data_IF_075372773777
#
_entry.id   IF_075372773777
#
_cell.length_a   1.000
_cell.length_b   1.000
_cell.length_c   1.000
_cell.angle_alpha   90.00
_cell.angle_beta   90.00
_cell.angle_gamma   90.00
#
_symmetry.space_group_name_H-M   'P 1'
#
loop_
_entity.id
_entity.type
_entity.pdbx_description
1 polymer ?
#
# COMPACT_ATOMS: atom_id res chain seq x y z
N UNK A 1 15.81 -15.41 5.35
CA UNK A 1 15.60 -14.12 6.13
C UNK A 1 15.75 -13.13 4.62
N UNK A 2 14.84 -12.61 4.78
CA UNK A 2 14.29 -11.16 3.71
C UNK A 2 15.36 -9.92 4.43
N UNK A 3 16.71 -9.91 3.49
CA UNK A 3 17.97 -8.95 3.70
C UNK A 3 17.15 -7.06 4.38
N UNK A 4 16.29 -7.05 3.14
CA UNK A 4 15.84 -5.59 3.59
C UNK A 4 14.53 -6.00 3.87
N UNK A 5 13.74 -5.47 5.21
CA UNK A 5 12.43 -5.66 5.40
C UNK A 5 11.56 -4.46 4.37
N UNK A 6 12.12 -3.27 4.51
CA UNK A 6 11.28 -2.25 3.32
C UNK A 6 12.91 -1.54 2.63
N UNK A 7 12.12 -0.66 1.77
CA UNK A 7 12.72 0.03 0.64
C UNK A 7 11.84 1.20 0.85
N UNK A 8 12.41 2.31 0.47
CA UNK A 8 11.97 3.40 0.39
C UNK A 8 12.65 5.08 -0.39
N UNK A 9 11.86 5.54 -0.89
CA UNK A 9 12.66 6.34 -1.74
C UNK A 9 11.78 7.95 -1.59
N UNK A 10 12.90 8.63 -0.81
CA UNK A 10 12.70 9.73 -0.62
C UNK A 10 11.87 10.87 -1.43
N UNK A 11 11.38 11.90 -1.48
CA UNK A 11 10.65 13.33 -2.57
C UNK A 11 10.73 12.61 -3.92
N UNK A 12 10.05 11.02 -3.92
CA UNK A 12 9.98 10.59 -5.01
C UNK A 12 8.74 10.81 -6.49
N UNK A 13 7.59 11.38 -6.04
CA UNK A 13 7.00 12.51 -6.60
C UNK A 13 6.60 13.98 -5.69
N UNK A 14 6.48 14.54 -6.90
CA UNK A 14 6.25 16.12 -6.05
C UNK A 14 4.50 16.42 -5.53
N UNK A 15 4.72 17.58 -4.84
CA UNK A 15 3.82 17.78 -3.85
C UNK A 15 2.43 17.82 -4.59
N UNK A 16 2.71 18.54 -5.72
CA UNK A 16 1.51 19.10 -7.10
C UNK A 16 1.07 17.64 -7.29
N UNK A 17 2.01 16.19 -7.53
CA UNK A 17 1.49 14.86 -8.01
C UNK A 17 0.74 14.62 -6.42
N UNK A 18 0.81 14.55 -5.30
CA UNK A 18 0.43 14.42 -4.18
C UNK A 18 -1.43 14.93 -4.57
N UNK A 19 -0.96 16.35 -4.37
CA UNK A 19 -2.53 16.89 -4.35
C UNK A 19 -3.07 16.70 -5.82
N UNK A 20 -3.27 16.31 -6.78
CA UNK A 20 -3.77 14.98 -8.34
C UNK A 20 -3.84 14.10 -7.71
N UNK A 21 -3.51 13.31 -6.96
CA UNK A 21 -3.74 12.03 -6.83
C UNK A 21 -4.90 12.23 -5.56
N UNK A 22 -4.91 13.18 -4.35
CA UNK A 22 -5.85 13.54 -3.64
C UNK A 22 -7.09 13.59 -4.41
N UNK A 23 -6.79 14.48 -5.55
CA UNK A 23 -8.38 15.11 -6.13
C UNK A 23 -8.94 14.14 -6.83
N UNK A 24 -7.93 12.61 -7.37
CA UNK A 24 -8.63 11.66 -7.95
C UNK A 24 -9.79 10.92 -7.30
N UNK A 25 -9.95 11.24 -5.72
CA UNK A 25 -10.77 10.73 -4.74
C UNK A 25 -12.23 11.63 -5.47
N UNK A 26 -12.95 10.14 -5.61
CA UNK A 26 -14.79 11.12 -6.06
C UNK A 26 -15.27 10.64 -4.71
N UNK A 27 -15.70 9.70 -4.29
CA UNK A 27 -16.84 8.98 -3.10
C UNK A 27 -16.11 8.22 -2.21
N UNK A 28 -15.73 8.28 -1.03
CA UNK A 28 -14.98 7.88 -0.42
C UNK A 28 -16.11 6.70 0.58
N UNK A 29 -15.58 5.72 0.57
CA UNK A 29 -16.38 4.38 1.51
C UNK A 29 -15.42 4.33 2.53
N UNK A 30 -16.44 3.00 3.67
CA UNK A 30 -15.63 2.97 4.44
C UNK A 30 -14.54 1.29 4.20
N UNK A 31 -13.28 1.08 4.57
CA UNK A 31 -12.69 0.39 4.24
C UNK A 31 -12.68 -0.84 4.17
N UNK A 32 -13.36 -2.05 3.69
CA UNK A 32 -13.62 -3.51 3.69
C UNK A 32 -12.27 -4.42 4.06
N UNK A 33 -12.72 -5.43 4.81
CA UNK A 33 -11.59 -6.72 4.43
C UNK A 33 -11.55 -7.50 3.46
N UNK A 34 -10.89 -8.65 3.15
CA UNK A 34 -10.90 -9.56 2.19
C UNK A 34 -12.42 -10.31 2.31
N UNK A 35 -13.08 -10.19 2.96
CA UNK A 35 -14.84 -10.59 3.34
C UNK A 35 -15.57 -9.92 3.02
N UNK A 36 -15.28 -9.00 2.93
CA UNK A 36 -16.14 -7.56 1.92
C UNK A 36 -17.08 -6.99 3.15
N UNK A 37 -16.61 -6.93 4.18
CA UNK A 37 -16.65 -6.68 5.50
C UNK A 37 -16.58 -5.33 6.16
N UNK A 38 -17.14 -4.60 6.82
CA UNK A 38 -16.43 -3.19 7.34
C UNK A 38 -16.14 -3.77 8.98
N UNK A 39 -14.93 -3.72 9.61
CA UNK A 39 -14.71 -3.83 11.07
C UNK A 39 -14.12 -3.12 11.59
N UNK A 40 -14.69 -1.83 11.88
CA UNK A 40 -14.08 -0.68 12.48
C UNK A 40 -13.13 -0.68 13.39
N UNK A 41 -13.09 -1.75 14.65
CA UNK A 41 -12.19 -1.75 15.43
C UNK A 41 -10.41 -2.80 14.85
N UNK A 42 -10.88 -3.13 13.55
CA UNK A 42 -9.53 -4.01 13.13
C UNK A 42 -9.40 -2.88 12.00
N UNK A 43 -9.97 -2.51 11.05
CA UNK A 43 -9.57 -1.54 10.42
C UNK A 43 -10.74 -0.17 10.17
N UNK A 44 -10.21 1.20 10.40
CA UNK A 44 -11.09 2.13 10.86
C UNK A 44 -10.34 3.81 9.84
N UNK A 45 -11.10 3.50 8.41
CA UNK A 45 -10.42 4.37 7.28
C UNK A 45 -11.44 4.61 6.35
N UNK A 46 -11.12 5.91 5.26
CA UNK A 46 -12.03 5.63 4.11
C UNK A 46 -11.01 5.24 2.79
N UNK A 47 -11.57 4.92 1.79
CA UNK A 47 -10.96 4.17 1.13
C UNK A 47 -11.44 4.65 -0.51
N UNK A 48 -11.15 5.11 -1.86
CA UNK A 48 -11.25 4.87 -3.22
C UNK A 48 -10.27 4.02 -4.10
N UNK A 49 -11.18 3.53 -5.15
CA UNK A 49 -10.22 2.89 -5.69
C UNK A 49 -10.18 3.92 -7.35
N UNK A 50 -9.14 3.88 -7.66
CA UNK A 50 -8.58 3.95 -9.15
C UNK A 50 -7.39 3.12 -9.74
N UNK A 51 -8.59 3.07 -11.34
CA UNK A 51 -7.51 2.35 -12.39
C UNK A 51 -7.26 3.38 -13.08
N UNK A 52 -6.19 4.52 -12.90
CA UNK A 52 -5.51 5.52 -13.19
C UNK A 52 -4.05 4.79 -14.41
N UNK A 53 -4.24 4.90 -15.17
CA UNK A 53 -3.17 3.84 -16.18
C UNK A 53 -1.71 4.73 -15.98
N UNK A 54 -2.11 6.22 -15.57
CA UNK A 54 -0.39 7.46 -15.49
C UNK A 54 0.00 6.98 -13.85
N UNK A 55 -1.09 6.28 -13.06
CA UNK A 55 -0.62 6.03 -11.54
C UNK A 55 0.55 4.67 -11.85
N UNK A 56 -0.17 3.69 -12.67
CA UNK A 56 0.77 2.69 -13.21
C UNK A 56 2.22 2.90 -13.76
N UNK A 57 1.73 3.85 -14.66
CA UNK A 57 3.41 4.10 -15.30
C UNK A 57 4.44 5.00 -14.53
N UNK A 58 3.74 5.57 -13.31
CA UNK A 58 4.45 6.52 -12.41
C UNK A 58 5.00 5.42 -10.94
N UNK A 59 4.23 4.47 -10.82
CA UNK A 59 4.83 3.71 -9.56
C UNK A 59 5.72 2.66 -9.90
N UNK A 60 5.52 2.31 -11.54
CA UNK A 60 6.08 0.96 -11.84
C UNK A 60 7.32 0.75 -11.38
N UNK A 61 8.36 1.55 -11.73
CA UNK A 61 9.82 1.83 -11.97
C UNK A 61 10.20 2.10 -10.77
N UNK A 62 9.18 2.69 -9.78
CA UNK A 62 9.91 2.75 -8.66
C UNK A 62 9.89 0.87 -7.59
N UNK A 63 8.99 0.72 -7.85
CA UNK A 63 8.87 -0.73 -7.74
C UNK A 63 9.49 -2.04 -8.16
N UNK A 64 9.97 -1.32 -8.90
CA UNK A 64 11.13 -2.64 -10.29
C UNK A 64 12.17 -2.21 -9.24
N UNK A 65 12.50 -0.46 -8.98
CA UNK A 65 13.99 -0.24 -8.35
C UNK A 65 14.08 -0.71 -6.68
N UNK A 66 12.91 -0.84 -5.72
CA UNK A 66 12.83 -1.29 -4.73
C UNK A 66 12.91 -3.53 -4.62
N UNK A 67 12.54 -3.49 -5.72
CA UNK A 67 12.60 -5.13 -5.94
C UNK A 67 14.21 -5.29 -5.71
N UNK A 68 14.69 -4.51 -6.49
CA UNK A 68 16.45 -4.84 -7.20
C UNK A 68 17.11 -4.26 -6.07
N UNK A 69 16.58 -3.12 -5.57
CA UNK A 69 17.92 -2.74 -4.87
C UNK A 69 18.24 -3.48 -3.22
N UNK A 70 16.13 -3.54 -2.89
CA UNK A 70 16.36 -4.73 -1.41
C UNK A 70 16.84 -5.92 -1.60
N UNK A 71 17.34 -6.64 -2.62
CA UNK A 71 17.12 -7.85 -3.06
C UNK A 71 16.52 -8.49 -2.61
N UNK A 72 14.95 -8.11 -3.28
CA UNK A 72 14.06 -9.14 -2.86
C UNK A 72 13.80 -9.93 -4.60
N UNK A 73 14.26 -9.41 -5.77
CA UNK A 73 14.12 -10.37 -6.71
C UNK A 73 13.06 -11.02 -7.25
N UNK A 74 11.80 -10.71 -6.70
CA UNK A 74 10.59 -11.21 -6.95
C UNK A 74 10.09 -10.62 -8.03
N UNK A 75 9.25 -12.01 -8.73
CA UNK A 75 8.84 -11.99 -9.80
C UNK A 75 7.49 -11.09 -10.23
N UNK A 76 7.28 -9.97 -10.72
CA UNK A 76 6.11 -9.40 -10.56
C UNK A 76 5.83 -9.56 -11.83
N UNK A 77 4.19 -9.47 -12.42
CA UNK A 77 3.85 -9.48 -13.67
C UNK A 77 3.00 -8.39 -13.78
N UNK A 78 2.03 -8.09 -12.12
CA UNK A 78 0.64 -6.98 -12.16
C UNK A 78 0.71 -6.41 -11.00
N UNK A 79 -0.48 -5.62 -10.80
CA UNK A 79 -0.65 -4.71 -9.92
C UNK A 79 -2.19 -4.36 -9.43
N UNK A 80 -2.71 -4.52 -8.53
CA UNK A 80 -3.73 -4.28 -8.28
C UNK A 80 -4.80 -2.19 -8.70
N UNK A 81 -5.71 -2.12 -8.31
CA UNK A 81 -6.33 -1.14 -8.33
C UNK A 81 -5.65 -0.36 -7.42
N UNK A 82 -5.31 1.13 -7.45
CA UNK A 82 -5.01 1.90 -6.57
C UNK A 82 -5.99 2.14 -5.45
N UNK A 83 -5.53 2.25 -4.07
CA UNK A 83 -6.41 2.65 -3.13
C UNK A 83 -5.87 4.05 -2.52
N UNK A 84 -6.58 4.94 -2.80
CA UNK A 84 -7.02 6.49 -2.09
C UNK A 84 -7.33 6.55 -0.40
N UNK A 85 -6.29 6.51 0.31
CA UNK A 85 -7.08 6.43 1.90
C UNK A 85 -6.57 7.25 2.54
N UNK A 86 -8.18 7.72 3.27
CA UNK A 86 -7.66 9.29 4.07
C UNK A 86 -8.21 8.29 5.66
N UNK A 87 -7.38 8.42 6.52
CA UNK A 87 -7.55 8.74 7.58
C UNK A 87 -7.83 10.07 8.50
N UNK A 88 -8.65 10.15 9.16
CA UNK A 88 -9.41 11.53 10.25
C UNK A 88 -8.65 10.94 11.14
N UNK A 89 -8.80 11.88 12.54
CA UNK A 89 -8.58 11.51 13.86
C UNK A 89 -9.16 10.39 14.32
N UNK A 90 -8.20 9.65 14.96
CA UNK A 90 -8.77 8.46 15.44
C UNK A 90 -8.84 7.32 14.44
N UNK A 91 -8.76 7.27 13.66
CA UNK A 91 -8.68 6.28 12.54
C UNK A 91 -7.07 5.87 12.29
N UNK A 92 -7.41 4.33 12.28
CA UNK A 92 -6.27 3.28 12.24
C UNK A 92 -6.08 2.24 11.45
N UNK A 93 -5.60 1.49 11.19
CA UNK A 93 -5.22 -0.01 10.97
C UNK A 93 -4.89 -0.96 12.06
N UNK A 94 -5.01 -2.37 12.25
CA UNK A 94 -4.49 -2.65 13.15
C UNK A 94 -3.07 -3.82 12.93
N UNK A 95 -2.17 -4.23 13.28
CA UNK A 95 -1.19 -4.98 13.09
C UNK A 95 -1.79 -6.08 11.72
N UNK A 96 -1.33 -6.14 10.74
CA UNK A 96 -2.04 -7.34 9.78
C UNK A 96 -0.77 -7.50 8.24
N UNK A 97 -1.04 -8.43 7.56
CA UNK A 97 -0.26 -8.88 6.42
C UNK A 97 -1.14 -8.53 5.66
N UNK A 98 -0.55 -8.13 4.06
CA UNK A 98 -1.63 -7.70 3.12
C UNK A 98 -1.69 -9.09 2.45
N UNK A 99 -0.94 -10.27 2.36
CA UNK A 99 -0.67 -11.83 2.06
C UNK A 99 0.35 -12.43 2.36
N UNK A 100 0.26 -13.69 2.61
CA UNK A 100 1.03 -14.90 2.78
C UNK A 100 2.10 -15.32 1.88
N UNK A 101 2.10 -14.85 0.47
CA UNK A 101 2.33 -15.20 -0.83
C UNK A 101 2.41 -16.73 -1.38
N UNK A 102 1.93 -17.50 -0.68
CA UNK A 102 1.93 -18.86 -0.81
C UNK A 102 0.43 -19.44 -1.35
N UNK A 103 0.63 -20.54 -1.91
CA UNK A 103 -0.96 -21.00 -1.94
C UNK A 103 -2.43 -20.84 -1.56
N UNK A 104 -2.34 -20.44 -0.70
CA UNK A 104 -3.34 -19.92 0.74
C UNK A 104 -3.97 -18.65 0.22
N UNK A 105 -3.07 -17.99 -0.38
CA UNK A 105 -3.27 -16.28 -0.96
C UNK A 105 -3.36 -16.22 -2.16
N UNK A 106 -3.21 -17.04 -3.19
CA UNK A 106 -3.70 -17.12 -4.56
C UNK A 106 -4.83 -16.52 -5.02
N UNK A 107 -5.19 -15.63 -5.64
CA UNK A 107 -6.72 -14.83 -6.27
C UNK A 107 -7.03 -16.23 -7.24
N UNK A 108 -8.18 -16.30 -7.18
CA UNK A 108 -9.16 -17.46 -7.78
C UNK A 108 -10.11 -16.63 -8.92
N UNK A 109 -9.83 -15.83 -9.73
CA UNK A 109 -10.44 -14.99 -10.40
C UNK A 109 -10.17 -15.07 -12.23
N UNK A 110 -11.10 -16.54 -12.51
CA UNK A 110 -10.22 -17.00 -13.76
C UNK A 110 -11.13 -16.19 -15.28
N UNK A 111 -11.83 -15.30 -14.76
CA UNK A 111 -12.09 -13.90 -15.55
C UNK A 111 -10.80 -12.51 -15.46
N UNK A 112 -10.44 -12.62 -14.33
CA UNK A 112 -9.40 -11.38 -14.42
C UNK A 112 -7.44 -12.26 -14.65
N UNK A 113 -7.47 -11.65 -15.97
CA UNK A 113 -5.84 -12.11 -16.04
C UNK A 113 -4.99 -11.21 -15.23
N UNK A 114 -5.12 -10.76 -14.80
CA UNK A 114 -3.95 -9.34 -14.08
C UNK A 114 -4.25 -10.33 -12.78
N UNK A 115 -4.98 -10.71 -12.07
CA UNK A 115 -4.86 -11.12 -10.57
C UNK A 115 -5.07 -12.75 -10.34
N UNK A 116 -5.75 -13.55 -11.54
CA UNK A 116 -5.96 -14.70 -11.48
C UNK A 116 -4.34 -15.01 -11.34
N UNK A 117 -4.51 -16.58 -10.36
CA UNK A 117 -3.69 -17.38 -10.26
C UNK A 117 -2.10 -16.70 -9.69
N UNK A 118 -2.24 -15.53 -9.24
CA UNK A 118 -1.59 -14.46 -8.57
C UNK A 118 -1.33 -14.50 -7.42
N UNK A 119 -0.46 -13.54 -6.26
CA UNK A 119 -0.56 -13.21 -5.17
C UNK A 119 0.67 -11.64 -5.03
N UNK A 120 0.08 -11.26 -3.61
CA UNK A 120 0.47 -10.47 -3.31
C UNK A 120 2.04 -10.52 -3.27
N UNK A 121 3.35 -9.72 -4.00
CA UNK A 121 4.66 -9.65 -3.84
C UNK A 121 4.74 -8.73 -3.14
N UNK A 122 4.73 -7.33 -3.47
CA UNK A 122 5.12 -6.53 -2.81
C UNK A 122 4.08 -5.23 -2.79
N UNK A 123 3.61 -5.02 -1.24
CA UNK A 123 3.17 -4.01 -1.02
C UNK A 123 3.62 -2.50 -1.39
N UNK A 124 3.09 -1.10 -1.40
CA UNK A 124 3.46 0.48 -1.66
C UNK A 124 2.52 0.65 -0.80
N UNK A 125 3.14 1.83 -0.46
CA UNK A 125 2.44 3.33 0.37
C UNK A 125 3.35 4.53 -0.11
N UNK A 126 2.31 5.60 -1.06
CA UNK A 126 3.05 6.81 -0.97
C UNK A 126 2.33 7.55 0.17
N UNK A 127 3.01 8.21 1.18
CA UNK A 127 2.39 9.70 1.67
C UNK A 127 1.65 10.59 1.02
N UNK A 128 0.84 10.92 0.87
CA UNK A 128 0.38 12.29 -0.05
C UNK A 128 0.34 13.41 0.95
N UNK A 129 -0.22 13.49 2.16
CA UNK A 129 0.21 14.78 3.13
C UNK A 129 0.84 14.53 4.20
N UNK A 130 1.98 15.74 5.18
CA UNK A 130 2.46 15.20 6.60
C UNK A 130 1.83 16.11 7.28
N UNK A 131 0.54 17.05 6.92
CA UNK A 131 -0.12 17.85 8.41
C UNK A 131 -0.71 17.00 9.37
N UNK A 132 -0.16 15.76 9.73
CA UNK A 132 -1.26 15.33 10.39
C UNK A 132 -0.32 14.92 11.73
N UNK A 133 -0.47 14.60 12.63
CA UNK A 133 0.41 13.84 13.88
C UNK A 133 -0.40 12.63 14.27
N UNK A 134 0.45 11.73 14.69
CA UNK A 134 0.16 10.06 14.70
C UNK A 134 0.09 9.63 13.31
N UNK A 135 -0.58 8.14 13.33
CA UNK A 135 -0.70 7.69 11.97
C UNK A 135 0.67 7.39 11.66
N UNK A 136 1.12 6.92 12.40
CA UNK A 136 2.66 6.08 11.58
C UNK A 136 2.31 4.30 11.21
N UNK A 137 3.05 4.41 9.88
CA UNK A 137 3.24 2.83 9.42
C UNK A 137 4.16 2.40 9.88
N UNK A 138 3.99 1.40 10.77
CA UNK A 138 4.85 0.70 11.48
C UNK A 138 5.04 -0.89 10.54
N UNK A 139 6.34 -1.23 10.53
CA UNK A 139 6.91 -2.51 9.43
C UNK A 139 7.47 -3.51 10.48
N UNK A 140 7.07 -4.28 11.06
CA UNK A 140 7.94 -5.51 11.46
C UNK A 140 8.23 -4.90 12.72
N UNK A 141 7.23 -3.74 13.42
CA UNK A 141 7.67 -3.34 14.76
C UNK A 141 8.79 -2.19 14.92
N UNK A 142 8.95 -1.80 13.47
CA UNK A 142 9.71 -0.34 13.36
C UNK A 142 8.85 0.34 12.69
N UNK A 143 9.22 1.75 12.82
CA UNK A 143 8.97 3.03 12.31
C UNK A 143 9.51 3.81 11.30
N UNK A 144 9.92 3.25 9.86
CA UNK A 144 10.37 4.23 9.07
C UNK A 144 10.43 5.56 9.26
N UNK A 145 11.85 6.65 9.19
CA UNK A 145 11.56 7.66 9.32
C UNK A 145 11.01 8.18 7.88
N UNK A 146 10.22 8.04 6.98
CA UNK A 146 9.72 8.70 5.60
C UNK A 146 8.41 9.28 5.59
N UNK A 147 7.80 9.58 6.66
CA UNK A 147 6.00 10.31 6.59
C UNK A 147 6.12 11.52 5.52
N UNK A 148 6.88 12.44 5.02
CA UNK A 148 6.87 13.34 4.84
C UNK A 148 6.31 12.90 2.96
N UNK A 149 5.12 13.91 2.81
CA UNK A 149 4.39 14.11 1.33
C UNK A 149 5.09 13.29 0.32
N UNK A 150 5.19 12.79 -0.39
CA UNK A 150 5.95 12.39 -2.13
C UNK A 150 6.69 11.34 -1.64
N UNK A 151 7.08 10.86 -0.63
CA UNK A 151 7.81 9.41 0.26
C UNK A 151 6.80 8.55 -0.58
N UNK A 152 8.01 7.86 -1.12
CA UNK A 152 7.00 6.29 -1.67
C UNK A 152 7.87 4.99 -0.10
N UNK A 153 7.27 3.88 0.25
CA UNK A 153 7.88 2.59 0.70
C UNK A 153 7.13 1.54 0.12
N UNK A 154 8.16 0.48 -0.01
CA UNK A 154 7.79 -0.68 -0.44
C UNK A 154 8.52 -1.82 0.40
N UNK A 155 7.59 -2.86 0.58
CA UNK A 155 7.25 -3.75 1.31
C UNK A 155 6.95 -5.06 1.02
N UNK A 156 8.05 -6.23 0.99
CA UNK A 156 7.46 -7.82 0.82
C UNK A 156 5.80 -7.94 1.20
N UNK A 157 4.93 -8.21 1.00
CA UNK A 157 3.44 -8.07 1.11
C UNK A 157 2.73 -9.35 2.47
N UNK A 158 3.99 -9.96 2.89
CA UNK A 158 3.57 -10.96 3.86
C UNK A 158 4.35 -10.24 5.15
N UNK A 159 5.24 -9.65 5.18
CA UNK A 159 5.75 -8.72 5.69
C UNK A 159 4.62 -8.00 7.25
N UNK A 160 4.46 -8.05 8.43
CA UNK A 160 3.65 -7.66 9.34
C UNK A 160 3.53 -5.92 9.60
N UNK A 161 2.63 -5.56 9.41
CA UNK A 161 2.48 -3.35 9.43
C UNK A 161 1.14 -3.41 9.93
N UNK A 162 1.36 -2.10 10.15
CA UNK A 162 0.11 -1.43 10.86
C UNK A 162 0.29 0.05 10.69
N UNK A 163 -0.65 0.97 10.53
CA UNK A 163 -1.29 2.46 10.95
C UNK A 163 -1.70 2.55 12.21
N UNK A 164 -0.72 3.56 12.87
CA UNK A 164 -1.32 3.72 14.29
C UNK A 164 -1.83 4.49 14.35
N UNK A 165 -2.64 5.09 15.31
CA UNK A 165 -3.80 6.14 15.25
C UNK A 165 -3.39 7.44 15.22
N UNK A 166 -4.25 7.84 14.20
CA UNK A 166 -3.70 9.43 13.66
C UNK A 166 -4.83 10.14 15.15
N UNK A 167 -4.02 11.06 15.33
CA UNK A 167 -4.49 12.00 16.86
C UNK A 167 -4.58 13.67 16.41
N UNK A 168 -3.99 13.90 15.38
CA UNK A 168 -4.60 15.01 14.46
C UNK A 168 -4.09 15.49 13.11
N UNK A 169 -4.72 16.18 12.46
CA UNK A 169 -5.29 16.26 10.79
C UNK A 169 -5.64 15.26 10.68
N UNK A 170 -5.25 15.01 9.13
CA UNK A 170 -5.98 14.38 8.39
C UNK A 170 -4.67 13.01 7.29
N UNK A 171 -4.72 12.23 7.43
CA UNK A 171 -3.36 11.60 6.78
C UNK A 171 -4.57 10.98 5.34
N UNK A 172 -3.37 11.50 3.99
CA UNK A 172 -3.77 10.71 2.89
C UNK A 172 -2.70 9.83 2.63
N UNK A 173 -2.76 8.78 1.95
CA UNK A 173 -1.92 8.10 1.18
C UNK A 173 -2.85 6.84 0.39
N UNK A 174 -1.79 6.73 -0.25
CA UNK A 174 -1.91 5.82 -2.14
C UNK A 174 -1.37 4.46 -1.46
N UNK A 175 -2.05 3.36 -1.89
CA UNK A 175 -1.65 1.92 -1.78
C UNK A 175 -1.89 1.44 -2.45
N UNK A 176 -0.75 0.33 -2.95
CA UNK A 176 -1.29 -0.82 -3.97
C UNK A 176 -0.50 -2.03 -3.76
N UNK A 177 -0.76 -2.94 -4.45
CA UNK A 177 0.03 -4.59 -4.08
C UNK A 177 0.36 -4.98 -5.51
N UNK A 178 1.71 -5.50 -5.59
CA UNK A 178 1.79 -5.59 -7.05
C UNK A 178 2.27 -7.20 -6.71
N UNK A 179 1.61 -8.12 -7.92
CA UNK A 179 2.02 -9.44 -7.93
C UNK A 179 2.35 -10.23 -9.04
N UNK A 180 2.56 -11.21 -8.40
CA UNK A 180 3.32 -12.32 -9.25
C UNK A 180 2.88 -14.01 -8.88
N UNK A 181 3.57 -14.73 -9.26
CA UNK A 181 3.43 -16.25 -9.00
C UNK A 181 3.41 -16.61 -7.54
N UNK A 182 2.79 -17.12 -6.86
CA UNK A 182 3.53 -18.16 -5.74
C UNK A 182 4.79 -18.28 -5.52
N UNK A 183 5.23 -18.03 -4.48
CA UNK A 183 6.46 -18.26 -3.93
C UNK A 183 6.99 -20.06 -4.13
N UNK A 184 7.89 -20.09 -4.42
CA UNK A 184 8.53 -21.54 -4.55
C UNK A 184 8.79 -22.34 -3.56
#
# INVERSE_FOLDING_TARGET
MVKNKWWYFNKAISREDCKKIISLAGEYRHAELSDGKVYRDVRKCLVDGKQEQWLYDLFWPYMLGANEQAGWKYDVESAEDFQILKYNKGDFYVTHEDGSGDHLSVYDMPDNKFLNNKVRKISMVAFLSDDYEGGELEISGEIPMTREAGNLIFFPSFISHQVKPVTSGERFSLSNWFLGPPFK
#
